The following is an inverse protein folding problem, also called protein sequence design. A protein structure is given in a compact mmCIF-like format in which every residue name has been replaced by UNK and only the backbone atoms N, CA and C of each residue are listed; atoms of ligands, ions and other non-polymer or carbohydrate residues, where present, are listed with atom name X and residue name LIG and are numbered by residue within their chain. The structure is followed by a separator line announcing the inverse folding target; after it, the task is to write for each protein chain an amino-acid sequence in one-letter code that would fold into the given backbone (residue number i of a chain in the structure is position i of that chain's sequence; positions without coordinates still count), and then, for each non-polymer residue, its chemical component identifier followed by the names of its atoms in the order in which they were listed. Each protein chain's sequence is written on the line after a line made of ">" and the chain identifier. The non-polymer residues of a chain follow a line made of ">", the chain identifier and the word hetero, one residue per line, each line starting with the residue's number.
data_IF_752673470758
#
_entry.id   IF_752673470758
#
_cell.length_a   1.000
_cell.length_b   1.000
_cell.length_c   1.000
_cell.angle_alpha   90.00
_cell.angle_beta   90.00
_cell.angle_gamma   90.00
#
_symmetry.space_group_name_H-M   'P 1'
#
loop_
_entity.id
_entity.type
_entity.pdbx_description
1 polymer ?
#
# COMPACT_ATOMS: atom_id res chain seq x y z
N UNK A 1 -19.79 -15.45 8.39
CA UNK A 1 -19.17 -14.71 8.16
C UNK A 1 -19.82 -12.97 7.72
N UNK A 2 -18.93 -12.33 8.17
CA UNK A 2 -19.88 -10.99 7.55
C UNK A 2 -19.27 -11.07 5.72
N UNK A 3 -20.01 -10.06 5.17
CA UNK A 3 -20.17 -10.22 3.73
C UNK A 3 -18.73 -8.97 3.79
N UNK A 4 -17.03 -9.40 3.07
CA UNK A 4 -16.36 -8.08 2.59
C UNK A 4 -16.19 -8.46 1.53
N UNK A 5 -15.38 -7.21 0.76
CA UNK A 5 -15.62 -6.64 -0.67
C UNK A 5 -14.04 -7.02 -0.75
N UNK A 6 -14.04 -7.12 -2.03
CA UNK A 6 -12.65 -6.84 -3.22
C UNK A 6 -12.01 -5.56 -3.24
N UNK A 7 -10.88 -5.27 -3.24
CA UNK A 7 -10.24 -4.19 -3.79
C UNK A 7 -11.04 -3.56 -5.38
N UNK A 8 -10.96 -4.70 -5.82
CA UNK A 8 -12.03 -4.50 -7.29
C UNK A 8 -13.39 -4.10 -7.06
N UNK A 9 -13.62 -4.17 -6.07
CA UNK A 9 -15.16 -3.59 -5.93
C UNK A 9 -15.48 -2.10 -5.55
N UNK A 10 -14.00 -1.40 -5.16
CA UNK A 10 -13.71 -0.12 -4.33
C UNK A 10 -14.19 0.83 -5.60
N UNK A 11 -15.38 1.83 -5.11
CA UNK A 11 -15.53 2.86 -6.07
C UNK A 11 -15.41 4.46 -5.02
N UNK A 12 -16.06 5.42 -5.70
CA UNK A 12 -15.29 6.65 -4.42
C UNK A 12 -16.59 7.04 -4.28
N UNK A 13 -17.58 6.60 -4.60
CA UNK A 13 -19.09 6.87 -4.49
C UNK A 13 -19.52 6.63 -2.65
N UNK A 14 -18.48 5.78 -1.98
CA UNK A 14 -19.39 4.99 -0.64
C UNK A 14 -18.27 4.96 -0.05
N UNK A 15 -17.98 5.38 1.13
CA UNK A 15 -17.28 5.15 2.54
C UNK A 15 -17.95 3.82 3.29
N UNK A 16 -18.39 3.16 3.44
CA UNK A 16 -19.41 2.13 4.33
C UNK A 16 -18.56 0.84 3.54
N UNK A 17 -17.06 0.62 3.04
CA UNK A 17 -16.19 -0.42 2.83
C UNK A 17 -15.92 -1.50 4.39
N UNK A 18 -15.76 -2.57 3.71
CA UNK A 18 -15.20 -3.04 4.80
C UNK A 18 -14.46 -4.11 3.89
N UNK A 19 -13.06 -4.38 3.53
CA UNK A 19 -12.05 -5.04 3.34
C UNK A 19 -11.13 -6.24 3.59
N UNK A 20 -10.49 -7.30 3.44
CA UNK A 20 -9.61 -7.83 3.91
C UNK A 20 -7.98 -7.84 3.11
N UNK A 21 -7.34 -7.31 4.15
CA UNK A 21 -5.75 -6.49 3.58
C UNK A 21 -4.70 -7.12 4.23
N UNK A 22 -3.96 -7.22 3.80
CA UNK A 22 -2.31 -7.35 3.95
C UNK A 22 -1.39 -6.10 3.96
N UNK A 23 -1.01 -5.48 5.35
CA UNK A 23 -0.17 -4.58 4.62
C UNK A 23 1.03 -5.37 4.25
N UNK A 24 1.62 -5.09 3.02
CA UNK A 24 2.94 -4.99 2.70
C UNK A 24 3.86 -3.99 2.69
N UNK A 25 3.60 -2.98 3.12
CA UNK A 25 4.92 -1.49 3.22
C UNK A 25 4.29 -0.63 3.65
N UNK A 26 5.02 -0.37 5.21
CA UNK A 26 4.19 0.85 5.61
C UNK A 26 5.55 1.97 5.95
N UNK A 27 5.55 2.95 5.47
CA UNK A 27 6.37 4.21 6.37
C UNK A 27 5.81 5.49 6.38
N UNK A 28 6.19 6.29 7.07
CA UNK A 28 5.85 7.68 7.43
C UNK A 28 6.66 8.71 6.02
N UNK A 29 5.75 9.65 5.74
CA UNK A 29 6.08 10.66 4.86
C UNK A 29 6.12 12.15 5.15
N UNK A 30 6.84 12.89 5.32
CA UNK A 30 6.92 14.44 5.35
C UNK A 30 5.90 15.32 4.46
N UNK A 31 5.32 15.75 4.43
CA UNK A 31 4.85 16.83 3.71
C UNK A 31 4.87 18.25 4.01
N UNK A 32 4.69 18.88 2.39
CA UNK A 32 5.38 20.20 2.78
C UNK A 32 4.51 21.34 3.79
N UNK A 33 3.47 20.80 4.46
CA UNK A 33 2.65 21.26 5.27
C UNK A 33 3.11 21.46 6.77
N UNK A 34 4.78 20.34 6.91
CA UNK A 34 5.29 19.76 8.22
C UNK A 34 4.46 19.03 9.06
N UNK A 35 3.27 18.42 8.10
CA UNK A 35 2.58 17.33 8.78
C UNK A 35 3.50 16.12 7.97
N UNK A 36 3.09 15.26 8.91
CA UNK A 36 3.70 13.46 8.72
C UNK A 36 2.73 12.50 8.51
N UNK A 37 2.38 11.80 7.22
CA UNK A 37 1.24 11.35 7.21
C UNK A 37 1.83 9.58 6.63
N UNK A 38 0.82 8.56 7.10
CA UNK A 38 1.37 7.02 7.12
C UNK A 38 1.12 6.73 5.77
N UNK A 39 1.93 6.13 5.30
CA UNK A 39 1.62 5.25 3.51
C UNK A 39 1.75 4.17 3.68
N UNK A 40 1.06 3.64 3.04
CA UNK A 40 0.53 1.93 2.86
C UNK A 40 0.84 1.21 1.73
N UNK A 41 1.14 0.09 1.38
CA UNK A 41 0.84 -0.31 0.68
C UNK A 41 0.01 -1.60 0.90
N UNK A 42 -1.47 -1.57 0.04
CA UNK A 42 -2.31 -2.51 1.12
C UNK A 42 -2.45 -3.81 0.02
N UNK A 43 -2.86 -5.40 0.08
CA UNK A 43 -3.37 -5.98 -1.04
C UNK A 43 -4.54 -7.25 -0.43
N UNK A 44 -4.90 -7.28 -1.68
CA UNK A 44 -6.37 -8.13 -0.94
C UNK A 44 -6.02 -10.11 -1.57
N UNK A 45 -6.93 -10.89 -0.89
CA UNK A 45 -6.19 -12.11 -1.20
C UNK A 45 -6.67 -12.38 -3.15
N UNK A 46 -7.02 -11.84 -3.92
CA UNK A 46 -7.03 -11.33 -5.37
C UNK A 46 -5.46 -10.72 -5.78
N UNK A 47 -4.25 -10.49 -4.94
CA UNK A 47 -3.09 -9.86 -5.33
C UNK A 47 -3.26 -8.62 -6.26
N UNK A 48 -4.75 -8.27 -5.98
CA UNK A 48 -4.78 -6.57 -6.57
C UNK A 48 -3.90 -5.44 -5.06
N UNK A 49 -3.22 -4.85 -5.46
CA UNK A 49 -2.47 -3.73 -4.87
C UNK A 49 -2.58 -2.24 -4.50
N UNK A 50 -2.95 -2.00 -3.35
CA UNK A 50 -3.65 -0.09 -3.92
C UNK A 50 -2.39 0.32 -2.63
N UNK A 51 -2.44 1.63 -3.12
CA UNK A 51 -1.97 2.70 -2.08
C UNK A 51 -2.54 3.28 -1.02
N UNK A 52 -2.32 3.36 0.41
CA UNK A 52 -3.21 3.94 1.33
C UNK A 52 -2.37 5.04 2.33
N UNK A 53 -3.52 5.76 2.58
CA UNK A 53 -2.90 6.44 3.79
C UNK A 53 -3.52 6.97 4.82
N UNK A 54 -2.84 7.22 6.52
CA UNK A 54 -3.78 7.50 7.10
C UNK A 54 -2.56 8.78 7.58
N UNK A 55 -3.91 10.21 7.50
CA UNK A 55 -3.82 11.63 7.57
C UNK A 55 -2.71 11.41 8.95
N UNK A 56 -2.59 12.70 9.34
CA UNK A 56 -1.77 13.06 10.76
C UNK A 56 -2.65 14.01 11.17
N UNK A 57 -4.22 13.29 11.70
CA UNK A 57 -5.30 13.86 12.64
C UNK A 57 -5.23 13.30 13.44
N UNK A 58 -5.89 14.22 14.49
CA UNK A 58 -6.25 13.31 15.82
C UNK A 58 -6.46 12.27 16.06
N UNK A 59 -7.32 11.72 15.16
CA UNK A 59 -7.21 9.82 15.15
C UNK A 59 -6.17 9.12 14.84
N UNK A 60 -5.35 9.62 14.78
CA UNK A 60 -3.81 8.97 14.21
C UNK A 60 -3.86 7.84 15.27
N UNK A 61 -3.83 8.19 16.29
CA UNK A 61 -3.52 6.94 17.72
C UNK A 61 -4.32 5.69 17.54
N UNK A 62 -5.48 5.75 17.24
CA UNK A 62 -6.36 4.48 16.48
C UNK A 62 -5.89 3.59 15.73
N UNK A 63 -4.71 4.19 15.07
CA UNK A 63 -4.26 3.26 14.65
C UNK A 63 -2.77 2.42 15.14
N UNK A 64 -1.84 3.72 16.22
CA UNK A 64 -0.69 3.44 16.46
C UNK A 64 -0.78 2.04 17.31
N UNK A 65 0.25 1.63 17.35
CA UNK A 65 1.34 0.65 18.04
C UNK A 65 0.53 -0.84 17.67
N UNK A 66 0.08 -1.48 16.60
CA UNK A 66 -0.22 -2.68 16.07
C UNK A 66 -0.21 -3.22 14.72
N UNK A 67 -0.39 -1.53 13.74
CA UNK A 67 -0.43 -1.65 12.60
C UNK A 67 1.38 -2.26 12.12
N UNK A 68 1.46 -3.51 11.58
CA UNK A 68 2.78 -3.91 10.87
C UNK A 68 2.41 -4.43 9.72
N UNK A 69 3.63 -4.62 8.78
CA UNK A 69 3.66 -4.84 8.01
C UNK A 69 4.06 -6.40 7.75
N UNK A 70 3.26 -7.48 7.13
CA UNK A 70 3.07 -8.82 6.78
C UNK A 70 1.84 -9.30 7.26
N UNK A 71 1.03 -8.21 8.47
CA UNK A 71 -0.13 -8.89 9.05
C UNK A 71 -1.42 -8.92 8.17
N UNK A 72 -2.64 -8.93 8.48
CA UNK A 72 -3.53 -8.98 7.91
C UNK A 72 -4.59 -8.44 8.82
N UNK A 73 -5.64 -7.29 7.95
CA UNK A 73 -6.49 -6.66 8.88
C UNK A 73 -7.98 -7.00 8.19
N UNK A 74 -9.06 -6.42 8.91
CA UNK A 74 -10.22 -6.34 8.29
C UNK A 74 -10.14 -4.67 8.38
N UNK A 75 -10.27 -3.99 7.10
CA UNK A 75 -10.30 -2.39 6.83
C UNK A 75 -11.59 -2.00 7.26
N UNK A 76 -12.46 -1.60 7.53
CA UNK A 76 -13.71 -0.65 7.19
C UNK A 76 -13.88 0.40 7.50
N UNK A 77 -14.69 1.48 6.62
CA UNK A 77 -15.24 2.59 7.13
C UNK A 77 -14.05 3.84 6.15
N UNK A 78 -13.59 3.74 5.13
CA UNK A 78 -12.73 4.48 4.59
C UNK A 78 -13.14 5.51 3.47
N UNK A 79 -12.57 6.55 2.95
CA UNK A 79 -12.65 7.30 1.92
C UNK A 79 -12.01 6.46 0.69
N UNK A 80 -12.51 6.45 0.00
CA UNK A 80 -11.81 6.10 -1.64
C UNK A 80 -11.56 7.42 -2.43
N UNK A 81 -10.53 7.23 -2.96
CA UNK A 81 -10.06 8.43 -4.08
C UNK A 81 -9.73 8.21 -5.32
N UNK A 82 -10.10 9.16 -6.20
CA UNK A 82 -9.02 8.96 -7.54
C UNK A 82 -7.48 9.37 -7.23
N UNK A 83 -6.53 9.16 -7.84
CA UNK A 83 -5.42 9.36 -7.50
C UNK A 83 -5.15 10.67 -8.20
N UNK A 84 -4.39 11.16 -7.40
CA UNK A 84 -4.06 12.81 -7.58
C UNK A 84 -2.78 12.55 -8.76
N UNK A 85 -2.51 13.14 -9.41
CA UNK A 85 -1.50 13.30 -10.43
C UNK A 85 -0.22 13.58 -10.20
N UNK A 86 0.04 14.76 -9.14
CA UNK A 86 0.96 15.15 -8.62
C UNK A 86 1.16 13.94 -7.24
N UNK A 87 0.58 13.23 -6.68
CA UNK A 87 1.30 12.30 -5.62
C UNK A 87 1.86 11.15 -6.52
N UNK A 88 3.27 10.92 -5.36
CA UNK A 88 3.55 9.18 -5.75
C UNK A 88 2.82 8.38 -5.30
N UNK A 89 2.49 7.37 -6.52
CA UNK A 89 2.23 6.63 -6.76
C UNK A 89 3.02 5.36 -6.45
N UNK A 90 2.40 3.91 -6.07
CA UNK A 90 3.64 2.69 -5.72
C UNK A 90 2.67 1.48 -6.22
N UNK A 91 1.30 1.80 -6.35
CA UNK A 91 0.52 0.99 -6.90
C UNK A 91 -0.05 1.31 -8.39
N UNK A 92 0.00 0.61 -9.58
CA UNK A 92 -0.92 1.05 -10.43
C UNK A 92 -2.36 0.53 -10.44
N UNK A 93 -3.00 0.80 -9.49
CA UNK A 93 -4.67 0.99 -9.11
C UNK A 93 -5.47 2.02 -9.35
N UNK A 94 -6.43 1.72 -10.17
CA UNK A 94 -7.45 2.73 -10.45
C UNK A 94 -7.43 3.99 -9.14
N UNK A 95 -7.74 3.88 -7.93
CA UNK A 95 -8.43 4.33 -6.71
C UNK A 95 -7.05 4.22 -5.47
N UNK A 96 -7.19 5.26 -4.72
CA UNK A 96 -6.09 5.04 -3.55
C UNK A 96 -7.74 4.88 -2.30
N UNK A 97 -7.28 4.38 -1.28
CA UNK A 97 -7.63 4.37 0.21
C UNK A 97 -7.04 5.96 1.22
N UNK A 98 -8.27 6.62 1.64
CA UNK A 98 -8.08 7.38 2.22
C UNK A 98 -8.90 7.07 3.63
N UNK A 99 -8.02 6.73 5.00
CA UNK A 99 -8.34 6.84 6.62
C UNK A 99 -8.88 7.98 7.23
N UNK A 100 -10.16 7.61 7.65
CA UNK A 100 -10.60 9.11 7.94
C UNK A 100 -11.11 8.29 9.65
N UNK A 101 -11.41 9.14 10.19
CA UNK A 101 -11.92 9.50 11.43
C UNK A 101 -12.57 8.15 12.01
N UNK A 102 -13.43 7.05 11.35
CA UNK A 102 -14.57 6.52 11.51
C UNK A 102 -13.97 5.24 10.91
N UNK A 103 -12.71 5.15 10.39
CA UNK A 103 -11.76 4.09 9.66
C UNK A 103 -11.64 3.42 11.32
N UNK A 104 -11.91 1.93 10.64
CA UNK A 104 -11.46 1.28 11.67
C UNK A 104 -10.67 0.01 11.06
N UNK A 105 -9.08 -0.72 11.87
CA UNK A 105 -8.53 -1.36 11.47
C UNK A 105 -8.45 -2.73 12.41
N UNK A 106 -8.59 -4.11 12.26
CA UNK A 106 -8.73 -5.17 13.07
C UNK A 106 -7.55 -6.00 12.91
N UNK A 107 -7.24 -6.49 13.52
CA UNK A 107 -6.28 -7.78 12.93
C UNK A 107 -7.00 -9.19 12.73
N UNK A 108 -6.98 -10.02 11.99
CA UNK A 108 -7.35 -10.96 11.52
C UNK A 108 -6.20 -11.88 11.21
N UNK A 109 -6.69 -13.16 11.25
CA UNK A 109 -6.00 -14.82 11.09
C UNK A 109 -5.43 -14.13 9.58
N UNK A 110 -4.54 -14.91 8.83
CA UNK A 110 -4.05 -15.21 7.93
C UNK A 110 -5.18 -15.73 6.93
N UNK A 111 -5.38 -15.08 5.76
CA UNK A 111 -6.50 -15.06 4.61
C UNK A 111 -5.63 -16.03 3.60
N UNK A 112 -4.59 -15.45 3.20
CA UNK A 112 -4.28 -16.27 2.43
C UNK A 112 -2.24 -16.62 2.22
N UNK A 113 -1.63 -17.45 1.98
CA UNK A 113 -0.41 -17.69 2.10
C UNK A 113 0.32 -16.65 1.37
N UNK A 114 0.01 -16.25 0.35
CA UNK A 114 0.45 -15.46 -0.73
C UNK A 114 1.99 -14.46 0.16
N UNK A 115 2.69 -14.39 -0.97
CA UNK A 115 4.13 -13.29 -0.26
C UNK A 115 3.82 -12.25 -1.06
N UNK A 116 3.11 -12.08 -2.10
CA UNK A 116 2.50 -10.74 -3.03
C UNK A 116 4.22 -10.17 -3.40
N UNK A 117 5.24 -11.21 -3.95
CA UNK A 117 6.22 -10.50 -4.43
C UNK A 117 5.91 -10.83 -6.05
N UNK A 118 6.89 -9.40 -6.64
CA UNK A 118 6.62 -9.31 -7.69
C UNK A 118 8.63 -9.36 -8.17
N UNK A 119 8.58 -10.40 -8.96
CA UNK A 119 10.37 -10.84 -8.70
C UNK A 119 10.34 -10.49 -10.87
N UNK A 120 11.25 -8.94 -10.33
CA UNK A 120 11.55 -8.95 -11.56
C UNK A 120 13.40 -9.55 -11.72
N UNK A 121 13.43 -10.08 -12.85
CA UNK A 121 14.75 -10.91 -13.10
C UNK A 121 15.23 -10.35 -13.58
N UNK A 122 16.82 -9.65 -13.53
CA UNK A 122 17.77 -9.42 -13.99
C UNK A 122 17.96 -9.00 -15.61
N UNK A 123 17.51 -10.16 -16.43
CA UNK A 123 17.60 -10.04 -17.55
C UNK A 123 16.49 -9.48 -18.05
N UNK A 124 15.34 -9.28 -17.65
CA UNK A 124 13.75 -8.44 -18.18
C UNK A 124 14.55 -7.34 -17.95
N UNK A 125 15.13 -6.45 -16.92
CA UNK A 125 16.03 -4.73 -16.68
C UNK A 125 16.80 -4.56 -18.04
N UNK A 126 17.49 -5.70 -18.68
CA UNK A 126 18.54 -4.92 -19.70
C UNK A 126 17.71 -4.79 -21.05
N UNK A 127 16.19 -5.48 -20.81
CA UNK A 127 15.58 -4.64 -22.18
C UNK A 127 14.44 -3.67 -21.54
N UNK A 128 13.96 -3.64 -20.70
CA UNK A 128 13.26 -2.11 -20.30
C UNK A 128 13.48 -1.05 -20.62
N UNK A 129 12.17 -0.50 -20.96
CA UNK A 129 12.07 0.91 -21.56
C UNK A 129 12.60 2.05 -20.70
N UNK A 130 13.10 2.70 -20.82
CA UNK A 130 13.86 4.24 -20.27
C UNK A 130 13.18 4.86 -19.58
N UNK A 131 11.76 4.27 -19.34
CA UNK A 131 10.87 4.88 -17.98
C UNK A 131 10.52 3.56 -16.96
N UNK A 132 10.71 2.23 -18.06
CA UNK A 132 10.73 1.36 -17.01
C UNK A 132 11.67 1.63 -15.62
N UNK A 133 13.08 1.45 -16.56
CA UNK A 133 14.00 1.79 -15.73
C UNK A 133 14.06 2.75 -14.13
N UNK A 134 13.29 3.66 -14.22
CA UNK A 134 13.15 4.40 -13.13
C UNK A 134 12.29 3.75 -12.06
N UNK A 135 11.95 2.81 -12.18
CA UNK A 135 11.35 2.14 -10.74
C UNK A 135 11.92 0.40 -11.02
N UNK A 136 12.77 0.32 -11.55
CA UNK A 136 13.61 -0.90 -11.23
C UNK A 136 15.25 -0.30 -10.47
N UNK A 137 15.85 0.63 -10.43
CA UNK A 137 16.53 1.70 -10.19
C UNK A 137 16.32 2.30 -9.41
N UNK A 138 15.98 2.11 -7.91
CA UNK A 138 15.78 2.93 -6.81
C UNK A 138 17.38 3.40 -6.62
N UNK A 139 17.60 4.33 -6.63
CA UNK A 139 18.22 5.99 -6.45
C UNK A 139 19.47 5.37 -5.19
N UNK A 140 20.89 4.49 -6.18
CA UNK A 140 21.87 4.36 -4.81
C UNK A 140 21.94 2.91 -4.94
N UNK A 141 22.58 1.82 -5.71
CA UNK A 141 23.25 1.02 -5.59
C UNK A 141 24.54 1.52 -6.27
N UNK A 142 25.35 2.40 -4.89
CA UNK A 142 27.06 2.32 -5.17
C UNK A 142 27.71 1.32 -6.11
N UNK A 143 27.84 1.13 -6.62
CA UNK A 143 28.86 0.00 -7.62
C UNK A 143 30.21 -0.79 -6.97
N UNK A 144 29.54 -1.23 -5.97
CA UNK A 144 30.84 -1.64 -5.21
C UNK A 144 30.54 -3.15 -3.91
N UNK A 145 30.92 -4.25 -4.37
CA UNK A 145 30.80 -5.60 -4.53
C UNK A 145 29.87 -6.47 -5.10
N UNK A 146 29.74 -7.85 -5.56
CA UNK A 146 30.78 -8.53 -5.15
C UNK A 146 31.57 -9.28 -6.53
N UNK A 147 32.83 -9.78 -6.03
CA UNK A 147 33.98 -10.82 -6.64
C UNK A 147 33.62 -11.92 -6.09
N UNK A 148 32.63 -13.32 -7.42
CA UNK A 148 32.90 -14.65 -6.63
C UNK A 148 34.33 -15.24 -6.35
N UNK A 149 34.30 -15.35 -5.44
CA UNK A 149 35.47 -16.90 -5.25
C UNK A 149 34.84 -18.33 -5.50
#
# INVERSE_FOLDING_TARGET
>A
MEPHHYLSDLNVHSTRWSVHVKILSMWKEPLVSGRVETRMILADEKANRIDATIPNRYYNWNFQGFLKPGLWFRLSNFEVLRPQEKKTRYCCFPVVIKCIADTTMWPISVVCPYSFYDFVYPETVEFAQEDEKEFVTGKGFSSHIFTVS
#
